data_IF_374961261024
#
_entry.id   IF_374961261024
#
_cell.length_a   1.000
_cell.length_b   1.000
_cell.length_c   1.000
_cell.angle_alpha   90.00
_cell.angle_beta   90.00
_cell.angle_gamma   90.00
#
_symmetry.space_group_name_H-M   'P 1'
#
loop_
_entity.id
_entity.type
_entity.pdbx_description
1 polymer ?
#
# COMPACT_ATOMS: atom_id res chain seq x y z
N UNK A 1 -9.54 -13.74 3.54
CA UNK A 1 -10.86 -12.13 2.77
C UNK A 1 -9.88 -12.56 1.27
N UNK A 2 -10.28 -12.46 0.06
CA UNK A 2 -9.34 -12.41 -0.91
C UNK A 2 -9.13 -11.62 -1.41
N UNK A 3 -8.23 -11.07 -1.83
CA UNK A 3 -7.58 -9.34 -2.65
C UNK A 3 -8.64 -8.97 -4.18
N UNK A 4 -8.72 -7.52 -3.96
CA UNK A 4 -10.46 -7.31 -4.45
C UNK A 4 -11.80 -7.80 -4.58
N UNK A 5 -11.77 -8.89 -3.79
CA UNK A 5 -13.25 -8.80 -3.71
C UNK A 5 -14.38 -7.56 -3.22
N UNK A 6 -15.28 -7.65 -2.71
CA UNK A 6 -16.71 -6.68 -2.12
C UNK A 6 -16.32 -6.49 -0.99
N UNK A 7 -16.25 -7.48 0.12
CA UNK A 7 -15.71 -7.77 1.18
C UNK A 7 -14.11 -7.12 1.74
N UNK A 8 -13.53 -7.01 0.72
CA UNK A 8 -12.34 -6.45 0.38
C UNK A 8 -12.14 -4.70 0.49
N UNK A 9 -13.23 -4.53 -0.51
CA UNK A 9 -13.16 -3.01 -0.44
C UNK A 9 -13.89 -2.63 0.62
N UNK A 10 -14.68 -3.16 0.99
CA UNK A 10 -15.49 -3.05 2.85
C UNK A 10 -14.47 -2.77 3.56
N UNK A 11 -13.97 -3.81 3.88
CA UNK A 11 -12.71 -3.61 5.30
C UNK A 11 -11.63 -2.78 5.14
N UNK A 12 -11.35 -2.10 3.72
CA UNK A 12 -10.28 -1.00 3.65
C UNK A 12 -11.19 0.95 4.51
N UNK A 13 -12.41 0.54 3.85
CA UNK A 13 -13.07 1.84 3.92
C UNK A 13 -13.02 2.43 4.91
N UNK A 14 -12.34 3.47 4.83
CA UNK A 14 -12.18 4.43 6.48
C UNK A 14 -10.62 3.94 6.67
N UNK A 15 -9.88 3.32 6.31
CA UNK A 15 -8.53 2.84 6.93
C UNK A 15 -7.39 3.01 6.34
N UNK A 16 -6.59 3.71 6.84
CA UNK A 16 -4.93 3.80 6.10
C UNK A 16 -5.07 2.32 5.72
N UNK A 17 -4.03 2.99 4.46
CA UNK A 17 -3.58 1.31 4.08
C UNK A 17 -2.17 2.22 3.10
N UNK A 18 -1.79 0.42 3.55
CA UNK A 18 -0.24 0.41 3.21
C UNK A 18 0.22 1.48 1.83
N UNK A 19 -0.36 1.23 0.69
CA UNK A 19 -0.25 2.11 -0.72
C UNK A 19 -0.12 3.48 -0.47
N UNK A 20 -1.24 3.81 0.57
CA UNK A 20 -1.02 5.47 0.72
C UNK A 20 -0.47 5.97 2.04
N UNK A 21 0.40 4.92 2.97
CA UNK A 21 1.38 5.22 4.39
C UNK A 21 1.91 6.72 3.50
N UNK A 22 2.47 6.86 2.37
CA UNK A 22 3.43 7.70 2.16
C UNK A 22 2.43 9.40 2.27
N UNK A 23 1.13 9.14 1.85
CA UNK A 23 0.75 10.62 1.87
C UNK A 23 0.43 11.08 3.12
N UNK A 24 0.38 9.70 4.45
CA UNK A 24 0.31 10.38 5.66
C UNK A 24 1.88 10.97 6.00
N UNK A 25 2.98 10.33 5.70
CA UNK A 25 4.46 10.85 5.94
C UNK A 25 4.80 11.89 5.50
N UNK A 26 3.84 12.69 4.22
CA UNK A 26 4.18 13.94 3.87
C UNK A 26 4.10 14.68 4.25
N UNK A 27 5.45 15.41 4.75
CA UNK A 27 6.09 16.62 4.92
C UNK A 27 5.67 18.22 4.67
N UNK A 28 4.76 19.22 5.06
CA UNK A 28 4.88 20.06 4.79
C UNK A 28 5.83 20.86 5.08
N UNK A 29 6.13 22.32 4.35
CA UNK A 29 6.73 23.26 4.67
C UNK A 29 6.42 24.19 5.88
N UNK A 30 8.12 24.49 6.53
CA UNK A 30 8.02 25.42 7.73
C UNK A 30 7.29 24.29 9.18
N UNK A 31 7.13 23.01 9.10
CA UNK A 31 6.40 22.15 10.27
C UNK A 31 4.93 22.04 10.07
N UNK A 32 4.39 22.78 9.18
CA UNK A 32 2.79 22.26 8.94
C UNK A 32 2.18 21.31 8.14
N UNK A 33 1.69 20.53 8.31
CA UNK A 33 0.78 19.34 7.58
C UNK A 33 0.99 19.41 5.64
N UNK A 34 1.52 18.34 4.97
CA UNK A 34 1.64 18.63 3.68
C UNK A 34 0.05 18.40 3.24
N UNK A 35 -0.56 19.18 2.21
CA UNK A 35 -1.48 19.18 1.76
C UNK A 35 -2.03 17.77 1.52
N UNK A 36 -0.81 17.15 0.43
CA UNK A 36 -1.20 15.71 0.64
C UNK A 36 -1.80 15.29 1.84
N UNK A 37 -1.48 15.26 2.80
CA UNK A 37 -1.83 14.55 4.36
C UNK A 37 -2.77 15.20 4.48
N UNK A 38 -3.14 15.90 4.18
CA UNK A 38 -4.91 16.51 4.58
C UNK A 38 -5.46 16.28 3.81
N UNK A 39 -5.20 16.43 2.42
CA UNK A 39 -6.41 15.75 1.51
C UNK A 39 -6.56 13.76 1.27
N UNK A 40 -5.73 13.20 1.82
CA UNK A 40 -5.80 11.99 1.79
C UNK A 40 -6.72 12.16 3.48
N UNK A 41 -6.45 12.85 4.55
CA UNK A 41 -7.27 12.73 5.74
C UNK A 41 -8.92 12.99 5.25
N UNK A 42 -9.07 13.96 4.33
CA UNK A 42 -10.22 14.47 4.22
C UNK A 42 -10.98 12.78 3.35
N UNK A 43 -10.08 12.25 2.34
CA UNK A 43 -10.56 11.14 1.74
C UNK A 43 -11.45 10.53 2.32
N UNK A 44 -10.10 9.72 3.43
CA UNK A 44 -10.84 9.35 4.43
C UNK A 44 -11.80 9.24 5.49
N UNK A 45 -12.19 10.80 5.85
CA UNK A 45 -13.29 10.85 6.77
C UNK A 45 -14.57 10.79 5.62
N UNK A 46 -14.48 11.21 4.67
CA UNK A 46 -15.30 11.18 3.36
C UNK A 46 -15.82 9.58 3.23
N UNK A 47 -14.90 9.08 3.19
CA UNK A 47 -15.33 7.42 3.41
C UNK A 47 -16.01 6.73 4.81
N UNK A 48 -15.59 7.32 6.14
CA UNK A 48 -16.22 6.85 7.02
C UNK A 48 -17.85 8.08 7.66
N UNK A 49 -17.83 8.94 6.93
CA UNK A 49 -19.42 9.22 6.52
C UNK A 49 -20.48 8.79 5.58
N UNK A 50 -20.10 8.64 4.34
CA UNK A 50 -20.70 8.46 3.77
C UNK A 50 -21.09 6.61 3.35
N UNK A 51 -19.99 5.80 4.34
CA UNK A 51 -19.73 4.36 3.61
C UNK A 51 -19.60 4.21 2.27
N UNK A 52 -18.85 5.05 1.70
CA UNK A 52 -18.57 5.08 0.13
C UNK A 52 -16.96 5.53 -0.12
N UNK A 53 -16.49 4.49 -1.06
CA UNK A 53 -14.94 4.56 -1.32
C UNK A 53 -14.86 6.21 -1.94
N UNK A 54 -14.29 6.68 -1.25
CA UNK A 54 -13.70 8.48 -1.66
C UNK A 54 -12.98 8.71 -2.71
N UNK A 55 -11.56 7.79 -3.24
CA UNK A 55 -10.54 7.88 -4.11
C UNK A 55 -11.68 7.72 -5.63
N UNK A 56 -10.48 8.46 -6.65
CA UNK A 56 -11.06 8.40 -7.54
C UNK A 56 -11.43 6.81 -8.18
N UNK A 57 -12.37 6.69 -9.04
CA UNK A 57 -12.23 4.87 -9.86
C UNK A 57 -11.46 4.84 -10.88
N UNK A 58 -10.31 4.33 -10.70
CA UNK A 58 -9.27 4.04 -11.09
C UNK A 58 -9.27 2.55 -12.32
N UNK A 59 -10.79 2.13 -12.42
CA UNK A 59 -11.50 0.52 -13.08
C UNK A 59 -10.95 0.41 -14.02
N UNK A 60 -11.78 2.06 -14.64
CA UNK A 60 -11.16 2.34 -16.26
C UNK A 60 -9.37 2.60 -16.70
N UNK A 61 -8.90 2.94 -15.61
CA UNK A 61 -7.22 2.77 -16.24
C UNK A 61 -6.58 2.24 -16.83
N UNK A 62 -5.83 1.85 -17.68
CA UNK A 62 -5.86 0.63 -18.66
C UNK A 62 -4.16 0.64 -18.04
N UNK A 63 -3.14 1.47 -17.40
CA UNK A 63 -2.31 0.94 -16.77
C UNK A 63 -2.89 0.65 -15.08
N UNK A 64 -3.52 0.40 -15.00
CA UNK A 64 -4.07 -0.33 -13.39
C UNK A 64 -4.57 -1.54 -14.06
N UNK A 65 -5.77 -1.88 -15.39
CA UNK A 65 -6.01 -3.19 -15.52
C UNK A 65 -4.70 -3.68 -16.18
N UNK A 66 -3.72 -3.13 -16.57
CA UNK A 66 -2.89 -4.08 -17.23
C UNK A 66 -1.91 -4.38 -15.92
N UNK A 67 -1.68 -3.90 -15.07
CA UNK A 67 -1.21 -4.08 -13.54
C UNK A 67 -1.98 -5.31 -13.22
N UNK A 68 -3.17 -4.83 -13.11
CA UNK A 68 -3.93 -6.53 -12.54
C UNK A 68 -3.48 -7.74 -13.63
N UNK A 69 -3.59 -7.86 -14.73
CA UNK A 69 -3.86 -8.76 -15.71
C UNK A 69 -1.94 -9.89 -15.29
N UNK A 70 -1.23 -8.60 -15.12
CA UNK A 70 -0.07 -9.06 -15.23
C UNK A 70 0.77 -9.66 -14.10
N UNK A 71 0.25 -9.22 -13.11
CA UNK A 71 0.12 -9.25 -11.58
C UNK A 71 0.75 -11.12 -11.39
N UNK A 72 -0.23 -11.77 -11.86
CA UNK A 72 0.06 -13.45 -11.43
C UNK A 72 1.42 -13.68 -12.46
N UNK A 73 1.73 -13.07 -13.39
CA UNK A 73 2.81 -13.79 -14.28
C UNK A 73 4.03 -13.59 -14.24
N UNK A 74 3.82 -11.80 -13.35
CA UNK A 74 5.12 -11.46 -12.34
C UNK A 74 5.45 -12.36 -10.97
N UNK A 75 4.10 -12.61 -10.46
CA UNK A 75 4.00 -13.55 -9.42
C UNK A 75 5.12 -15.17 -9.99
N UNK A 76 4.56 -15.43 -10.77
CA UNK A 76 4.86 -17.05 -11.47
C UNK A 76 6.21 -16.74 -11.84
N UNK A 77 7.16 -15.39 -12.51
CA UNK A 77 8.36 -15.47 -12.28
C UNK A 77 9.14 -14.94 -11.25
N UNK A 78 8.75 -14.35 -10.26
CA UNK A 78 9.28 -14.54 -9.00
C UNK A 78 9.28 -16.24 -8.24
N UNK A 79 8.56 -16.53 -8.32
CA UNK A 79 8.62 -17.90 -8.01
C UNK A 79 9.39 -18.86 -8.71
N UNK A 80 9.57 -19.16 -10.16
CA UNK A 80 10.59 -19.61 -10.54
C UNK A 80 12.03 -18.66 -10.41
N UNK A 81 11.88 -17.62 -9.97
CA UNK A 81 13.20 -17.53 -9.77
C UNK A 81 13.54 -17.56 -8.08
N UNK A 82 12.65 -17.65 -7.31
CA UNK A 82 13.35 -18.23 -6.01
C UNK A 82 13.35 -19.24 -5.60
N UNK A 83 12.62 -20.46 -6.43
CA UNK A 83 12.44 -21.51 -6.07
C UNK A 83 11.45 -21.47 -4.71
N UNK A 84 10.56 -20.93 -4.72
CA UNK A 84 9.51 -20.74 -3.33
C UNK A 84 8.49 -20.61 -3.81
N UNK A 85 7.23 -20.56 -3.20
CA UNK A 85 5.65 -20.91 -3.54
C UNK A 85 5.30 -19.31 -2.58
N UNK A 86 4.39 -18.93 -3.59
CA UNK A 86 4.11 -17.56 -2.78
C UNK A 86 2.91 -17.78 -2.36
N UNK A 87 2.16 -17.60 -1.13
CA UNK A 87 0.63 -17.73 -0.51
C UNK A 87 0.12 -16.32 -0.76
N UNK A 88 -1.13 -16.88 -1.24
CA UNK A 88 -1.28 -15.30 -1.55
C UNK A 88 -2.48 -15.28 0.09
N UNK A 89 -2.66 -13.61 -0.49
CA UNK A 89 -3.07 -13.09 0.84
C UNK A 89 -4.12 -11.76 0.84
N UNK A 90 -4.80 -11.30 1.69
CA UNK A 90 -5.87 -10.16 1.67
C UNK A 90 -5.24 -8.88 2.05
N UNK A 91 -5.94 -8.25 3.00
CA UNK A 91 -6.22 -7.61 4.13
C UNK A 91 -5.56 -8.10 5.16
N UNK A 92 -4.58 -7.36 5.80
CA UNK A 92 -3.77 -8.16 6.99
C UNK A 92 -3.60 -6.76 8.16
N UNK A 93 -4.42 -6.77 9.08
CA UNK A 93 -4.52 -5.28 9.69
C UNK A 93 -3.54 -5.43 10.58
N UNK A 94 -2.92 -4.27 10.97
CA UNK A 94 -2.06 -3.94 12.38
C UNK A 94 -2.32 -4.41 13.20
N UNK A 95 -1.43 -5.56 13.87
CA UNK A 95 -1.83 -5.80 15.15
C UNK A 95 -2.63 -4.93 16.36
N UNK A 96 -1.46 -3.70 16.08
CA UNK A 96 -1.99 -2.88 17.53
C UNK A 96 -2.68 -1.57 17.15
N UNK A 97 -2.98 -1.20 15.96
CA UNK A 97 -3.23 -0.04 15.41
C UNK A 97 -4.75 -0.34 14.81
N UNK A 98 -5.79 0.59 15.62
CA UNK A 98 -7.08 -0.59 14.67
C UNK A 98 -7.19 1.27 13.52
N UNK A 99 -8.00 0.80 12.08
CA UNK A 99 -7.93 0.87 11.32
C UNK A 99 -6.84 1.41 10.34
N UNK A 100 -5.41 0.55 10.60
CA UNK A 100 -4.33 0.64 9.92
C UNK A 100 -4.28 -0.81 9.05
N UNK A 101 -4.21 -1.19 8.49
CA UNK A 101 -3.59 -2.26 7.55
C UNK A 101 -2.88 -2.31 6.10
N UNK A 102 -2.61 -3.36 5.38
CA UNK A 102 -1.72 -3.55 4.38
C UNK A 102 -2.52 -4.70 3.53
N UNK A 103 -1.99 -4.66 2.38
CA UNK A 103 -2.51 -6.30 1.45
C UNK A 103 -1.13 -6.36 0.88
N UNK A 104 0.10 -7.35 1.23
CA UNK A 104 0.83 -7.59 -0.02
C UNK A 104 0.31 -8.20 -1.11
N UNK A 105 0.97 -8.28 -2.11
CA UNK A 105 0.71 -9.17 -3.31
C UNK A 105 0.78 -10.79 -2.85
N UNK A 106 1.64 -10.79 -2.33
CA UNK A 106 1.88 -12.39 -1.85
C UNK A 106 2.66 -12.58 -0.32
N UNK A 107 2.69 -13.75 0.93
CA UNK A 107 3.54 -13.97 1.31
C UNK A 107 4.80 -15.21 1.11
N UNK A 108 5.84 -14.66 2.00
CA UNK A 108 7.09 -16.07 1.04
C UNK A 108 7.44 -16.45 2.46
N UNK A 109 7.88 -17.40 2.33
CA UNK A 109 7.73 -18.47 3.46
C UNK A 109 7.52 -18.40 4.67
N UNK A 110 8.21 -18.00 5.74
CA UNK A 110 7.74 -17.78 7.19
C UNK A 110 8.15 -16.27 7.39
N UNK A 111 8.76 -15.13 6.57
CA UNK A 111 9.19 -14.61 6.88
C UNK A 111 9.25 -13.27 5.95
N UNK A 112 8.96 -13.38 4.95
CA UNK A 112 8.97 -12.48 3.49
C UNK A 112 7.49 -12.04 3.21
N UNK A 113 7.62 -11.00 2.73
CA UNK A 113 6.08 -10.36 1.91
C UNK A 113 6.63 -10.24 0.40
N UNK A 114 5.76 -10.15 -0.26
CA UNK A 114 5.90 -9.64 -1.99
C UNK A 114 5.19 -8.76 -2.13
N UNK A 115 5.85 -7.85 -3.25
CA UNK A 115 5.47 -6.23 -3.45
C UNK A 115 5.77 -6.17 -5.33
N UNK A 116 4.36 -6.46 -6.12
CA UNK A 116 4.87 -6.50 -7.45
C UNK A 116 4.70 -5.04 -8.15
N UNK A 117 5.41 -4.50 -9.09
CA UNK A 117 4.73 -3.67 -9.48
C UNK A 117 4.73 -3.79 -11.15
N UNK A 118 3.96 -3.82 -12.47
CA UNK A 118 3.48 -3.82 -12.97
C UNK A 118 3.84 -2.55 -14.04
N UNK A 119 4.85 -1.67 -14.51
CA UNK A 119 4.75 -0.13 -14.09
C UNK A 119 4.97 -0.47 -16.11
N UNK A 120 4.54 1.62 -16.61
CA UNK A 120 5.51 1.42 -17.86
C UNK A 120 7.00 0.96 -17.89
N UNK A 121 7.37 0.84 -19.45
CA UNK A 121 8.63 0.12 -19.77
C UNK A 121 9.43 1.33 -19.37
N UNK A 122 9.44 2.43 -19.28
CA UNK A 122 10.62 3.22 -19.18
C UNK A 122 10.78 3.20 -17.31
N UNK A 123 9.57 3.25 -16.63
CA UNK A 123 10.06 3.00 -15.19
C UNK A 123 10.55 1.59 -14.87
N UNK A 124 9.86 0.58 -15.51
CA UNK A 124 10.35 -0.74 -15.27
C UNK A 124 12.43 -0.74 -15.97
N UNK A 125 12.21 -0.11 -16.79
CA UNK A 125 13.67 -0.20 -17.21
C UNK A 125 14.60 0.97 -15.98
N UNK A 126 14.15 2.32 -16.00
CA UNK A 126 14.19 2.70 -14.35
C UNK A 126 14.74 2.07 -13.40
N UNK A 127 14.30 1.38 -13.40
CA UNK A 127 14.08 0.10 -12.02
C UNK A 127 15.53 -0.44 -12.13
N UNK A 128 15.59 -1.30 -13.32
CA UNK A 128 16.64 -2.25 -13.43
C UNK A 128 17.83 -1.63 -13.31
N UNK A 129 18.07 -0.63 -14.42
CA UNK A 129 19.27 0.26 -14.68
C UNK A 129 19.46 1.02 -12.82
N UNK A 130 18.97 1.44 -11.79
CA UNK A 130 19.36 1.45 -10.34
C UNK A 130 19.54 0.67 -9.65
N UNK A 131 19.20 -0.55 -9.67
CA UNK A 131 19.92 -1.53 -9.27
C UNK A 131 19.47 -1.86 -7.76
N UNK A 132 18.25 -1.22 -8.04
CA UNK A 132 17.35 -1.09 -6.36
C UNK A 132 16.01 -1.03 -6.74
N UNK A 133 15.18 -1.15 -5.62
CA UNK A 133 13.62 -1.11 -5.29
C UNK A 133 13.70 0.04 -5.53
N UNK A 134 12.24 0.40 -5.92
CA UNK A 134 11.79 2.05 -6.02
C UNK A 134 11.59 2.58 -4.79
N UNK A 135 11.98 3.87 -4.49
CA UNK A 135 11.88 4.34 -3.29
C UNK A 135 10.65 4.99 -2.61
N UNK A 136 10.34 5.37 -3.78
CA UNK A 136 8.52 5.71 -3.42
C UNK A 136 7.56 4.32 -2.73
N UNK A 137 8.40 2.91 -2.76
CA UNK A 137 7.43 2.20 -2.16
C UNK A 137 7.41 1.68 -0.37
N UNK A 138 8.83 2.26 -0.36
CA UNK A 138 9.48 2.20 0.93
C UNK A 138 8.09 1.49 2.11
N UNK A 139 7.49 2.72 1.96
CA UNK A 139 6.71 3.28 3.17
C UNK A 139 5.43 2.03 3.15
N UNK A 140 4.65 1.57 1.73
CA UNK A 140 4.43 0.24 1.29
C UNK A 140 4.77 -0.97 2.10
N UNK A 141 6.02 -0.74 1.38
CA UNK A 141 6.63 -2.38 2.31
C UNK A 141 6.87 -2.51 3.62
N UNK A 142 7.41 -1.27 4.26
CA UNK A 142 7.49 -0.91 5.55
C UNK A 142 6.32 -1.17 6.13
N UNK A 143 5.26 -0.97 5.79
CA UNK A 143 3.94 -1.23 6.32
C UNK A 143 3.37 -2.48 6.38
N UNK A 144 3.72 -3.11 5.19
CA UNK A 144 3.09 -4.42 4.84
C UNK A 144 3.93 -5.37 6.04
N UNK A 145 5.36 -4.95 6.43
CA UNK A 145 6.13 -5.78 7.25
C UNK A 145 5.55 -5.17 8.55
N UNK A 146 5.12 -4.29 9.03
CA UNK A 146 4.67 -4.19 10.38
C UNK A 146 3.23 -4.62 10.60
N UNK A 147 2.26 -4.91 9.29
CA UNK A 147 0.94 -5.33 9.74
C UNK A 147 1.37 -6.53 10.23
N UNK A 148 2.13 -7.49 8.91
CA UNK A 148 2.30 -8.93 9.26
C UNK A 148 3.30 -9.57 10.15
N UNK A 149 3.87 -8.74 10.54
CA UNK A 149 4.76 -9.21 11.68
C UNK A 149 6.59 -10.07 10.56
N UNK A 150 6.65 -9.47 9.55
CA UNK A 150 7.31 -10.03 8.59
C UNK A 150 8.95 -9.20 8.61
N UNK A 151 9.74 -9.91 8.34
CA UNK A 151 11.33 -9.36 8.41
C UNK A 151 11.92 -8.91 7.14
N UNK A 152 11.28 -9.07 6.10
CA UNK A 152 11.85 -8.54 4.74
C UNK A 152 10.41 -8.65 3.29
N UNK A 153 11.24 -7.47 2.80
CA UNK A 153 9.65 -7.29 1.54
C UNK A 153 10.79 -7.85 -0.07
N UNK A 154 10.39 -8.56 -0.71
CA UNK A 154 11.04 -8.63 -2.29
C UNK A 154 10.41 -7.55 -2.96
N UNK A 155 10.74 -6.91 -3.78
CA UNK A 155 10.21 -5.96 -4.43
C UNK A 155 10.69 -6.51 -6.08
N UNK A 156 9.64 -6.40 -6.74
CA UNK A 156 9.17 -7.25 -8.28
C UNK A 156 8.90 -6.16 -8.91
N UNK A 157 9.78 -5.79 -10.23
CA UNK A 157 8.99 -5.16 -11.08
C UNK A 157 9.12 -6.10 -12.41
N UNK A 158 8.24 -6.31 -13.17
CA UNK A 158 8.02 -6.69 -14.53
C UNK A 158 7.51 -6.04 -15.76
N UNK A 159 8.09 -6.42 -16.52
CA UNK A 159 7.64 -5.90 -17.89
C UNK A 159 7.33 -7.06 -19.32
N UNK A 160 5.99 -7.28 -19.56
CA UNK A 160 6.28 -8.63 -20.58
C UNK A 160 6.50 -8.52 -21.63
N UNK A 161 6.47 -6.74 -22.25
CA UNK A 161 6.67 -5.99 -23.54
C UNK A 161 7.85 -6.33 -23.87
N UNK A 162 9.23 -6.29 -23.12
CA UNK A 162 10.83 -6.41 -23.33
C UNK A 162 10.91 -7.93 -23.74
N UNK A 163 12.15 -8.00 -24.02
CA UNK A 163 13.11 -9.57 -24.35
C UNK A 163 12.96 -9.67 -22.86
N UNK A 164 13.01 -10.93 -22.79
CA UNK A 164 12.71 -12.02 -21.67
C UNK A 164 13.73 -12.26 -20.41
N UNK A 165 15.07 -11.36 -21.14
CA UNK A 165 15.86 -11.48 -20.08
C UNK A 165 15.64 -9.80 -19.32
N UNK A 166 15.11 -8.75 -19.73
CA UNK A 166 14.68 -7.63 -19.53
C UNK A 166 13.57 -7.70 -18.82
N UNK A 167 12.48 -8.69 -18.48
CA UNK A 167 11.43 -8.65 -18.51
C UNK A 167 11.09 -8.63 -16.78
N UNK A 168 11.85 -8.87 -15.87
CA UNK A 168 11.85 -9.09 -14.27
C UNK A 168 13.15 -8.59 -13.88
N UNK A 169 13.30 -8.33 -12.28
CA UNK A 169 13.61 -7.63 -11.60
C UNK A 169 13.44 -7.77 -10.13
N UNK A 170 13.91 -8.08 -9.43
CA UNK A 170 14.03 -8.24 -7.82
C UNK A 170 14.58 -7.96 -6.91
N UNK A 171 14.26 -7.17 -5.88
CA UNK A 171 15.19 -6.50 -4.83
C UNK A 171 14.79 -6.60 -3.93
N UNK A 172 15.45 -6.99 -2.63
CA UNK A 172 14.98 -7.29 -1.15
C UNK A 172 15.47 -5.95 -0.66
N UNK A 173 14.59 -5.92 0.30
CA UNK A 173 14.50 -4.75 1.32
C UNK A 173 13.80 -5.26 2.76
N UNK A 174 14.81 -4.72 3.34
CA UNK A 174 14.99 -5.93 4.95
C UNK A 174 14.29 -4.42 5.53
N UNK A 175 13.76 -5.16 6.55
CA UNK A 175 12.66 -4.38 8.17
C UNK A 175 13.65 -3.38 8.77
N UNK A 176 13.10 -2.32 8.35
CA UNK A 176 13.31 -0.85 9.27
C UNK A 176 12.40 -0.80 10.51
N UNK A 177 13.13 -0.92 11.69
CA UNK A 177 12.69 -0.89 12.62
C UNK A 177 12.18 0.54 13.69
N UNK A 178 13.34 0.85 13.15
CA UNK A 178 13.38 3.13 13.32
C UNK A 178 12.09 3.27 12.92
N UNK A 179 12.44 3.51 11.28
CA UNK A 179 11.03 3.94 10.26
C UNK A 179 9.76 3.27 10.70
N UNK A 180 9.78 2.59 11.28
CA UNK A 180 8.37 1.73 11.31
C UNK A 180 7.87 1.99 12.25
N UNK A 181 8.76 2.39 13.72
CA UNK A 181 8.39 3.05 14.87
C UNK A 181 7.75 4.16 14.58
N UNK A 182 8.15 5.14 13.27
CA UNK A 182 8.29 6.61 13.43
C UNK A 182 7.53 6.23 12.03
N UNK A 183 7.22 5.67 11.68
CA UNK A 183 5.43 5.76 10.54
C UNK A 183 4.59 5.17 11.53
N UNK A 184 4.35 4.25 12.51
CA UNK A 184 3.06 3.88 13.38
C UNK A 184 3.10 5.27 13.89
N UNK A 185 3.82 5.38 14.99
CA UNK A 185 3.42 7.13 15.53
C UNK A 185 2.92 8.07 14.90
N UNK A 186 3.41 8.28 13.41
CA UNK A 186 2.44 9.68 12.51
C UNK A 186 1.41 8.69 12.37
N UNK A 187 1.37 7.67 12.12
CA UNK A 187 -0.25 7.01 11.44
C UNK A 187 -1.43 7.22 12.75
N UNK A 188 -0.63 6.94 14.05
CA UNK A 188 -1.62 7.03 15.34
C UNK A 188 -1.97 7.88 15.49
N UNK A 189 -1.21 9.60 15.67
CA UNK A 189 -1.50 10.72 15.53
C UNK A 189 -2.64 11.12 14.12
N UNK A 190 -2.17 10.35 12.67
CA UNK A 190 -3.22 10.63 12.05
C UNK A 190 -4.72 10.24 12.02
N UNK A 191 -4.66 9.14 12.70
CA UNK A 191 -5.77 8.39 12.90
C UNK A 191 -6.64 9.37 14.06
N UNK A 192 -6.20 10.00 15.02
CA UNK A 192 -6.89 10.51 16.28
C UNK A 192 -7.21 11.54 15.60
N UNK A 193 -6.44 12.10 14.95
CA UNK A 193 -6.85 13.63 14.20
C UNK A 193 -7.91 13.78 13.12
N UNK A 194 -8.24 12.42 12.41
CA UNK A 194 -9.10 11.85 12.04
C UNK A 194 -10.59 11.37 12.62
N UNK A 195 -10.30 10.74 14.04
CA UNK A 195 -11.44 10.91 14.90
C UNK A 195 -12.57 11.78 15.32
N UNK A 196 -10.91 12.61 15.54
CA UNK A 196 -12.31 14.10 16.49
C UNK A 196 -12.56 14.61 15.07
N UNK A 197 -12.00 15.03 13.46
CA UNK A 197 -13.09 15.86 12.94
C UNK A 197 -14.33 14.62 12.51
N UNK A 198 -14.16 13.48 12.34
CA UNK A 198 -15.27 12.65 12.44
C UNK A 198 -16.48 12.76 13.60
N UNK A 199 -15.84 12.97 14.45
CA UNK A 199 -16.80 13.17 16.06
C UNK A 199 -17.81 14.23 15.75
N UNK A 200 -16.84 15.88 15.23
CA UNK A 200 -16.97 17.07 14.99
C UNK A 200 -17.95 17.36 13.65
N UNK A 201 -17.50 16.48 12.58
CA UNK A 201 -19.13 16.28 11.65
C UNK A 201 -19.88 15.35 12.06
N UNK A 202 -20.21 14.58 12.42
CA UNK A 202 -21.27 13.67 13.15
C UNK A 202 -22.19 14.90 14.37
N UNK A 203 -21.60 15.52 14.99
CA UNK A 203 -22.23 16.22 15.86
C UNK A 203 -23.57 17.35 15.03
N UNK A 204 -22.63 18.20 14.18
CA UNK A 204 -23.36 19.00 13.43
C UNK A 204 -24.71 18.42 12.51
N UNK A 205 -24.11 17.01 12.40
CA UNK A 205 -25.38 16.35 11.46
C UNK A 205 -26.56 15.96 12.95
N UNK A 206 -25.93 15.78 14.01
CA UNK A 206 -27.25 15.64 15.02
C UNK A 206 -27.73 17.05 15.31
N UNK A 207 -27.29 18.10 15.22
CA UNK A 207 -27.43 19.26 15.58
C UNK A 207 -28.33 20.17 14.44
N UNK A 208 -28.50 19.33 13.36
CA UNK A 208 -29.44 19.88 12.04
C UNK A 208 -30.33 19.15 12.09
N UNK A 209 -30.83 17.82 13.10
CA UNK A 209 -31.94 17.08 12.65
C UNK A 209 -33.14 17.75 13.65
#
# INVERSE_FOLDING_TARGET
MEQRSAEWFAARLGCVTASRVKDVMASGRGGAPSATRKNYMMELLCERLTGQSGGADLSRNAAVQRGVELEPFACMAYEADKGLMVVETGLVMHPTIAGFGASPDGLVGDDGVLEIKCPNTATHIATMQSERHDPQYEWQMLAQMACTGRDWADFVSYDDRLPEPLQYVCHRFERDFKRIREMEAEIKAFLEELGDLEKEMRERMKEAA
#
